data_IF_287320005191
#
_entry.id   IF_287320005191
#
_cell.length_a   1.000
_cell.length_b   1.000
_cell.length_c   1.000
_cell.angle_alpha   90.00
_cell.angle_beta   90.00
_cell.angle_gamma   90.00
#
_symmetry.space_group_name_H-M   'P 1'
#
loop_
_entity.id
_entity.type
_entity.pdbx_description
1 polymer ?
#
# COMPACT_ATOMS: atom_id res chain seq x y z
N UNK A 1 -11.14 -10.63 -31.27
CA UNK A 1 -11.53 -10.56 -30.17
C UNK A 1 -10.98 -10.13 -29.09
N UNK A 2 -9.91 -8.98 -29.09
CA UNK A 2 -8.42 -8.90 -28.78
C UNK A 2 -8.95 -8.19 -27.00
N UNK A 3 -9.56 -8.97 -25.72
CA UNK A 3 -9.41 -8.80 -24.65
C UNK A 3 -8.23 -7.22 -24.18
N UNK A 4 -8.98 -6.28 -24.16
CA UNK A 4 -8.19 -5.18 -23.20
C UNK A 4 -8.44 -5.58 -21.50
N UNK A 5 -6.79 -5.78 -21.26
CA UNK A 5 -6.61 -5.76 -19.86
C UNK A 5 -7.21 -4.66 -18.88
N UNK A 6 -8.27 -5.00 -18.02
CA UNK A 6 -8.85 -4.22 -17.12
C UNK A 6 -7.51 -4.01 -15.80
N UNK A 7 -7.18 -2.93 -15.33
CA UNK A 7 -6.61 -2.91 -14.18
C UNK A 7 -7.45 -3.13 -13.01
N UNK A 8 -7.10 -4.54 -12.57
CA UNK A 8 -7.41 -5.30 -11.32
C UNK A 8 -6.55 -4.34 -10.20
N UNK A 9 -7.11 -4.51 -8.94
CA UNK A 9 -6.61 -4.15 -7.60
C UNK A 9 -4.73 -4.84 -7.88
N UNK A 10 -4.79 -6.43 -8.70
CA UNK A 10 -2.95 -6.48 -9.19
C UNK A 10 -2.51 -5.65 -9.92
N UNK A 11 -2.79 -4.80 -10.85
CA UNK A 11 -2.47 -4.41 -11.89
C UNK A 11 -1.86 -2.70 -11.37
N UNK A 12 -2.77 -2.38 -10.62
CA UNK A 12 -2.43 -1.24 -9.78
C UNK A 12 -1.39 -1.70 -8.84
N UNK A 13 -1.49 -2.66 -7.57
CA UNK A 13 -0.48 -2.73 -7.11
C UNK A 13 0.63 -3.53 -7.42
N UNK A 14 1.17 -4.09 -8.24
CA UNK A 14 2.07 -4.33 -9.32
C UNK A 14 2.91 -3.14 -10.02
N UNK A 15 1.85 -1.98 -10.47
CA UNK A 15 1.97 -0.21 -10.54
C UNK A 15 3.02 -0.06 -9.06
N UNK A 16 3.46 -0.66 -8.26
CA UNK A 16 3.90 0.08 -7.23
C UNK A 16 5.08 -1.08 -6.82
N UNK A 17 5.37 -2.19 -7.21
CA UNK A 17 5.76 -3.11 -6.71
C UNK A 17 7.39 -3.21 -7.28
N UNK A 18 7.79 -2.28 -8.28
CA UNK A 18 8.71 -2.54 -8.69
C UNK A 18 9.79 -1.28 -8.36
N UNK A 19 9.39 -0.34 -6.97
CA UNK A 19 10.38 0.41 -6.01
C UNK A 19 10.82 -0.55 -5.23
N UNK A 20 12.38 -0.61 -5.68
CA UNK A 20 13.59 -1.16 -4.37
C UNK A 20 14.13 0.19 -4.43
N UNK A 21 13.37 0.13 -2.90
CA UNK A 21 14.11 0.37 -1.53
C UNK A 21 14.31 -0.13 -1.03
N UNK A 22 15.39 -1.30 -1.00
CA UNK A 22 15.89 -2.11 -0.02
C UNK A 22 17.38 -1.68 0.11
N UNK A 23 18.33 -1.22 0.99
CA UNK A 23 18.89 -1.63 1.75
C UNK A 23 19.26 -0.74 2.79
N UNK A 24 19.43 -1.06 4.07
CA UNK A 24 19.57 0.07 5.48
C UNK A 24 18.52 0.71 6.28
N UNK A 25 18.12 0.14 7.14
CA UNK A 25 18.42 0.44 8.72
C UNK A 25 17.65 -0.97 9.66
N UNK A 26 18.65 -1.56 10.33
CA UNK A 26 18.71 -1.83 11.76
C UNK A 26 17.83 -0.75 12.67
N UNK A 27 16.29 -1.14 12.88
CA UNK A 27 15.35 -0.48 13.77
C UNK A 27 14.93 0.74 13.35
N UNK A 28 13.56 0.76 13.38
CA UNK A 28 12.32 1.23 14.21
C UNK A 28 12.30 2.87 13.23
N UNK A 29 13.37 3.43 12.96
CA UNK A 29 13.33 4.85 12.84
C UNK A 29 12.77 5.35 12.00
N UNK A 30 11.96 6.52 12.12
CA UNK A 30 11.34 7.26 11.64
C UNK A 30 12.18 6.82 10.43
N UNK A 31 11.09 7.10 8.88
CA UNK A 31 11.32 7.58 7.77
C UNK A 31 11.28 8.75 7.25
N UNK A 32 12.46 9.89 7.38
CA UNK A 32 12.72 10.86 7.42
C UNK A 32 11.66 10.80 5.95
N UNK A 33 10.65 11.96 6.27
CA UNK A 33 10.42 12.12 4.54
C UNK A 33 11.18 12.09 3.32
N UNK A 34 11.01 11.33 2.21
CA UNK A 34 12.46 11.57 1.79
C UNK A 34 12.28 12.51 0.35
N UNK A 35 10.43 13.49 0.69
CA UNK A 35 9.96 14.87 0.15
C UNK A 35 10.93 15.26 1.10
N UNK A 36 11.93 15.63 1.52
CA UNK A 36 12.29 16.83 2.22
C UNK A 36 14.31 16.82 2.38
N UNK A 37 14.29 15.64 1.89
CA UNK A 37 15.82 15.70 1.16
C UNK A 37 16.19 15.59 0.10
N UNK A 38 16.26 16.50 -0.62
CA UNK A 38 16.98 16.16 -2.03
C UNK A 38 15.85 16.54 -3.49
N UNK A 39 14.91 16.74 -3.06
CA UNK A 39 13.70 17.18 -3.93
C UNK A 39 13.93 17.70 -4.43
N UNK A 40 14.02 17.24 -6.18
CA UNK A 40 13.84 17.82 -7.58
C UNK A 40 12.71 18.89 -7.81
N UNK A 41 12.62 19.59 -8.75
CA UNK A 41 11.41 20.20 -9.51
C UNK A 41 11.61 19.60 -10.92
N UNK A 42 10.57 18.86 -11.62
CA UNK A 42 10.53 18.24 -13.07
C UNK A 42 9.82 19.37 -13.77
N UNK A 43 9.66 19.39 -15.12
CA UNK A 43 8.31 19.82 -15.84
C UNK A 43 8.04 19.09 -16.62
N UNK A 44 6.65 18.28 -17.02
CA UNK A 44 6.09 17.11 -17.53
C UNK A 44 5.45 17.80 -18.68
N UNK A 45 5.84 18.22 -19.84
CA UNK A 45 4.96 17.97 -21.35
C UNK A 45 4.31 17.31 -21.54
N UNK A 46 2.77 17.37 -21.37
CA UNK A 46 1.72 16.78 -22.60
C UNK A 46 1.66 16.81 -23.45
N UNK A 47 1.12 15.97 -24.18
CA UNK A 47 0.88 15.94 -25.62
C UNK A 47 0.16 16.90 -26.10
N UNK A 48 -0.68 17.29 -25.44
CA UNK A 48 -0.92 18.95 -25.88
C UNK A 48 -0.58 20.47 -26.17
N UNK A 49 0.96 20.19 -25.16
CA UNK A 49 2.08 21.20 -25.62
C UNK A 49 1.94 21.78 -24.26
N UNK A 50 0.76 21.83 -22.83
CA UNK A 50 0.73 22.25 -21.99
C UNK A 50 1.94 21.21 -21.11
N UNK A 51 2.05 22.34 -19.74
CA UNK A 51 3.29 21.63 -18.99
C UNK A 51 2.73 21.22 -17.58
N UNK A 52 3.44 20.32 -16.75
CA UNK A 52 2.49 20.30 -15.52
C UNK A 52 3.95 20.06 -14.66
N UNK A 53 4.29 20.84 -13.38
CA UNK A 53 5.28 20.57 -12.58
C UNK A 53 4.99 19.35 -11.90
N UNK A 54 6.03 18.60 -11.59
CA UNK A 54 6.14 17.09 -10.56
C UNK A 54 7.18 17.34 -9.42
N UNK A 55 7.25 17.42 -8.33
CA UNK A 55 7.93 17.43 -7.07
C UNK A 55 8.58 15.71 -7.29
N UNK A 56 9.92 15.43 -7.55
CA UNK A 56 9.73 13.92 -6.94
C UNK A 56 11.61 14.22 -5.98
N UNK A 57 11.45 12.92 -6.12
CA UNK A 57 13.04 12.74 -5.14
C UNK A 57 13.53 11.83 -6.61
N UNK A 58 15.04 12.22 -7.14
CA UNK A 58 16.44 11.68 -8.06
C UNK A 58 16.53 10.01 -7.62
N UNK A 59 16.33 9.98 -6.41
CA UNK A 59 16.51 8.18 -6.25
C UNK A 59 15.57 7.78 -6.48
N UNK A 60 14.16 8.28 -6.88
CA UNK A 60 12.99 7.11 -7.01
C UNK A 60 13.04 6.72 -8.24
N UNK A 61 12.31 5.49 -8.76
CA UNK A 61 12.08 4.72 -9.71
C UNK A 61 10.50 5.55 -10.66
N UNK A 62 11.43 5.09 -12.04
CA UNK A 62 10.54 6.05 -12.93
C UNK A 62 8.95 5.45 -12.89
N UNK A 63 8.44 4.09 -12.05
CA UNK A 63 6.55 3.28 -11.54
C UNK A 63 6.08 4.97 -10.75
N UNK A 64 7.34 5.26 -9.75
CA UNK A 64 6.67 6.46 -8.98
C UNK A 64 6.61 7.63 -9.34
N UNK A 65 7.34 7.98 -10.61
CA UNK A 65 6.98 9.13 -11.30
C UNK A 65 5.91 9.38 -12.43
N UNK A 66 5.68 8.03 -12.64
CA UNK A 66 4.28 7.88 -13.41
C UNK A 66 2.78 7.72 -12.29
N UNK A 67 3.42 7.21 -11.16
CA UNK A 67 2.57 7.53 -10.47
C UNK A 67 1.71 9.27 -9.86
N UNK A 68 3.25 10.07 -9.57
CA UNK A 68 3.36 11.36 -9.37
C UNK A 68 2.59 12.24 -10.95
N UNK A 69 2.94 11.94 -11.76
CA UNK A 69 1.94 12.12 -12.80
C UNK A 69 0.61 11.81 -12.95
N UNK A 70 0.33 10.68 -12.68
CA UNK A 70 -1.11 10.48 -13.22
C UNK A 70 -1.73 11.37 -11.11
N UNK A 71 -1.22 11.23 -10.44
CA UNK A 71 -1.80 12.01 -9.40
C UNK A 71 -2.41 13.44 -9.50
N UNK A 72 -1.74 13.97 -10.78
CA UNK A 72 -1.49 15.60 -11.36
C UNK A 72 -2.53 15.53 -12.32
N UNK A 73 -3.00 14.28 -13.42
CA UNK A 73 -2.89 14.81 -14.95
C UNK A 73 -4.14 14.13 -14.97
N UNK A 74 -4.35 12.84 -13.93
CA UNK A 74 -5.19 11.54 -14.39
C UNK A 74 -5.14 10.84 -15.26
N UNK A 75 -3.75 10.70 -16.26
CA UNK A 75 -3.54 9.87 -16.96
C UNK A 75 -2.85 8.75 -16.13
N UNK A 76 -3.55 7.50 -16.69
CA UNK A 76 -3.60 5.83 -15.90
C UNK A 76 -1.50 6.11 -16.26
N UNK A 77 -0.99 5.62 -15.48
CA UNK A 77 0.62 4.90 -15.86
C UNK A 77 0.46 4.26 -16.69
N UNK A 78 -0.24 2.96 -17.09
CA UNK A 78 -0.25 2.58 -18.13
C UNK A 78 -0.50 2.91 -19.21
N UNK A 79 -0.83 4.23 -19.05
CA UNK A 79 -1.21 4.71 -20.68
C UNK A 79 0.21 5.62 -20.80
N UNK A 80 1.04 5.81 -19.99
CA UNK A 80 1.86 7.08 -20.08
C UNK A 80 3.03 6.70 -20.45
N UNK A 81 3.57 7.27 -21.55
CA UNK A 81 5.04 6.63 -22.34
C UNK A 81 5.73 7.94 -21.85
N UNK A 82 6.99 7.92 -21.18
CA UNK A 82 7.74 8.70 -20.67
C UNK A 82 8.86 9.10 -22.00
N UNK A 83 9.87 9.83 -21.84
CA UNK A 83 11.08 10.34 -22.35
C UNK A 83 11.85 11.10 -21.74
N UNK A 84 12.77 11.39 -21.76
CA UNK A 84 13.79 12.42 -21.27
C UNK A 84 13.19 13.47 -22.34
N UNK A 85 14.10 14.93 -21.91
CA UNK A 85 14.70 15.47 -23.01
C UNK A 85 15.54 15.18 -24.17
N UNK A 86 16.20 14.16 -24.41
CA UNK A 86 17.25 13.66 -25.69
C UNK A 86 16.25 12.44 -26.03
N UNK A 87 14.76 12.26 -25.81
CA UNK A 87 14.09 11.11 -26.23
C UNK A 87 14.27 9.50 -25.77
N UNK A 88 15.22 9.48 -24.74
CA UNK A 88 15.59 8.27 -23.88
C UNK A 88 14.60 7.73 -23.32
N UNK A 89 14.01 6.69 -23.92
CA UNK A 89 12.52 6.51 -23.30
C UNK A 89 12.58 6.05 -21.41
N UNK A 90 11.85 6.15 -20.43
CA UNK A 90 11.80 5.92 -19.21
C UNK A 90 10.77 4.23 -19.52
N UNK A 91 11.53 3.67 -20.02
CA UNK A 91 11.02 2.25 -19.93
C UNK A 91 10.99 0.83 -18.77
N UNK A 92 11.98 1.17 -18.19
CA UNK A 92 11.99 0.66 -17.03
C UNK A 92 12.03 1.14 -15.71
N UNK A 93 10.55 0.35 -15.25
CA UNK A 93 9.68 1.09 -14.17
C UNK A 93 10.52 0.72 -12.83
N UNK A 94 11.69 -0.41 -13.12
CA UNK A 94 12.59 -0.22 -12.02
C UNK A 94 13.55 0.74 -11.55
N UNK A 95 13.71 1.40 -12.65
CA UNK A 95 15.08 2.09 -12.86
C UNK A 95 14.82 3.44 -12.21
N UNK A 96 15.71 3.56 -11.78
CA UNK A 96 16.02 5.52 -10.99
C UNK A 96 15.80 6.59 -12.14
N UNK A 97 15.39 7.40 -11.46
CA UNK A 97 15.54 8.58 -12.40
C UNK A 97 16.69 9.68 -12.67
N UNK A 98 17.68 9.46 -11.47
CA UNK A 98 18.52 9.54 -11.82
C UNK A 98 19.84 8.84 -12.89
N UNK A 99 19.36 7.49 -12.81
CA UNK A 99 20.18 6.49 -14.32
C UNK A 99 19.56 7.30 -15.40
N UNK A 100 18.63 8.01 -15.52
CA UNK A 100 17.92 8.39 -16.81
C UNK A 100 18.54 9.91 -17.18
N UNK A 101 19.66 10.12 -15.86
CA UNK A 101 19.78 11.37 -16.30
C UNK A 101 19.21 12.85 -15.63
N UNK A 102 17.68 12.19 -14.75
CA UNK A 102 16.60 13.41 -14.28
C UNK A 102 17.09 13.73 -13.73
N UNK A 103 17.23 15.58 -13.71
CA UNK A 103 17.72 16.21 -12.38
C UNK A 103 16.71 17.57 -12.34
N UNK A 104 17.17 18.40 -11.43
CA UNK A 104 16.10 19.32 -11.19
C UNK A 104 15.93 20.20 -12.98
N UNK A 105 14.90 20.65 -12.77
CA UNK A 105 14.06 21.38 -13.85
C UNK A 105 14.28 20.28 -15.50
N UNK A 106 14.71 19.36 -15.43
CA UNK A 106 14.21 18.38 -16.31
C UNK A 106 13.22 18.03 -16.85
N UNK A 107 12.90 18.25 -18.14
CA UNK A 107 11.91 18.17 -18.78
C UNK A 107 12.06 16.79 -19.39
N UNK A 108 10.88 16.54 -19.08
CA UNK A 108 10.04 14.63 -19.05
C UNK A 108 8.82 14.84 -20.48
N UNK A 109 9.12 13.63 -21.48
CA UNK A 109 7.88 14.51 -22.50
C UNK A 109 7.04 13.22 -22.18
N UNK A 110 5.74 13.41 -21.74
CA UNK A 110 4.64 12.39 -21.75
C UNK A 110 3.83 12.41 -23.06
N UNK A 111 3.90 11.07 -23.43
CA UNK A 111 2.89 10.41 -24.99
C UNK A 111 1.79 9.54 -24.06
N UNK A 112 0.97 9.82 -24.42
CA UNK A 112 -0.22 9.38 -23.96
C UNK A 112 -0.74 7.92 -25.24
N UNK A 113 -0.81 6.68 -24.39
CA UNK A 113 -1.09 5.74 -25.48
C UNK A 113 -2.71 6.12 -25.50
N UNK A 114 -3.87 6.13 -26.08
CA UNK A 114 -4.65 6.00 -26.68
C UNK A 114 -5.47 4.04 -26.40
N UNK A 115 -6.01 3.51 -25.46
CA UNK A 115 -6.54 2.58 -25.07
C UNK A 115 -7.95 2.41 -25.81
N UNK A 116 -8.55 2.05 -26.72
CA UNK A 116 -10.22 2.51 -27.06
C UNK A 116 -11.07 2.39 -25.80
N UNK A 117 -12.39 3.51 -26.11
CA UNK A 117 -12.91 3.80 -25.29
C UNK A 117 -14.19 3.16 -25.03
N UNK A 118 -14.90 3.42 -23.51
CA UNK A 118 -15.76 2.58 -23.19
C UNK A 118 -16.34 2.42 -22.27
N UNK A 119 -16.71 3.11 -20.80
CA UNK A 119 -17.76 2.50 -19.66
C UNK A 119 -16.77 2.57 -18.41
N UNK A 120 -17.38 3.17 -17.27
CA UNK A 120 -16.60 3.32 -16.41
C UNK A 120 -16.78 1.65 -15.24
N UNK A 121 -15.63 1.37 -15.31
CA UNK A 121 -15.03 0.31 -14.52
C UNK A 121 -14.36 0.93 -13.13
N UNK A 122 -14.59 0.46 -11.99
CA UNK A 122 -14.04 0.98 -10.85
C UNK A 122 -12.48 1.24 -10.72
N UNK A 123 -12.41 2.54 -11.20
CA UNK A 123 -11.11 2.86 -10.69
C UNK A 123 -10.25 2.87 -9.50
N UNK A 124 -9.85 2.31 -9.04
CA UNK A 124 -9.02 2.27 -8.01
C UNK A 124 -8.33 3.70 -7.98
N UNK A 125 -8.44 4.91 -6.80
CA UNK A 125 -7.64 6.18 -7.12
C UNK A 125 -6.36 5.89 -6.71
N UNK A 126 -5.33 5.76 -7.16
CA UNK A 126 -3.98 5.82 -6.77
C UNK A 126 -3.46 6.18 -5.39
N UNK A 127 -4.19 7.57 -5.63
CA UNK A 127 -4.06 8.85 -4.16
C UNK A 127 -4.08 7.83 -2.65
N UNK A 128 -5.17 6.88 -3.10
CA UNK A 128 -5.40 6.04 -1.62
C UNK A 128 -3.96 5.52 -1.02
N UNK A 129 -2.79 5.16 -2.13
CA UNK A 129 -1.66 4.03 -1.62
C UNK A 129 -0.43 5.51 -1.33
N UNK A 130 0.37 5.14 -0.28
CA UNK A 130 1.48 5.77 -0.17
C UNK A 130 2.75 4.90 -0.51
N UNK A 131 3.32 5.27 -1.94
CA UNK A 131 4.27 4.15 -2.31
C UNK A 131 5.55 3.86 -2.14
N UNK A 132 6.31 5.15 -1.47
CA UNK A 132 7.68 5.06 -1.20
C UNK A 132 7.55 4.60 0.27
N UNK A 133 6.34 3.99 0.96
CA UNK A 133 6.03 3.21 2.22
C UNK A 133 5.96 1.71 2.29
N UNK A 134 5.38 1.65 0.56
CA UNK A 134 5.89 0.16 0.62
C UNK A 134 6.85 -0.83 0.94
N UNK A 135 6.62 -2.57 1.01
CA UNK A 135 7.85 -3.19 1.50
C UNK A 135 7.64 -4.39 1.09
N UNK A 136 8.76 -4.99 0.61
CA UNK A 136 8.51 -6.60 0.36
C UNK A 136 8.97 -7.51 1.26
N UNK A 137 7.79 -8.19 1.63
CA UNK A 137 8.62 -9.31 2.82
C UNK A 137 8.54 -10.53 2.16
N UNK A 138 8.53 -10.96 0.90
CA UNK A 138 7.89 -12.21 0.04
C UNK A 138 9.64 -13.33 0.79
N UNK A 139 10.70 -12.43 0.65
CA UNK A 139 11.46 -13.33 0.91
C UNK A 139 12.11 -13.08 2.19
N UNK A 140 11.68 -12.52 2.85
CA UNK A 140 11.83 -12.27 5.18
C UNK A 140 11.47 -13.80 5.55
N UNK A 141 12.28 -14.21 6.46
CA UNK A 141 12.08 -15.13 7.74
C UNK A 141 12.64 -14.36 8.50
N UNK A 142 11.60 -14.31 9.72
CA UNK A 142 11.49 -13.71 11.07
C UNK A 142 11.58 -14.98 11.96
N UNK A 143 11.52 -15.94 11.83
CA UNK A 143 11.72 -17.11 12.82
C UNK A 143 12.12 -16.72 13.78
N UNK A 144 11.84 -16.90 15.42
CA UNK A 144 12.55 -16.80 16.49
C UNK A 144 12.84 -15.26 17.14
N UNK A 145 12.42 -14.44 15.49
CA UNK A 145 12.45 -12.70 15.53
C UNK A 145 11.31 -12.85 17.03
N UNK A 146 11.34 -11.18 17.72
CA UNK A 146 10.12 -10.50 18.05
C UNK A 146 10.08 -9.19 17.64
N UNK A 147 8.98 -8.58 17.19
CA UNK A 147 8.61 -7.67 16.54
C UNK A 147 7.67 -7.03 18.55
N UNK A 148 7.62 -5.56 18.36
CA UNK A 148 6.49 -4.72 19.07
C UNK A 148 6.21 -3.61 18.37
N UNK A 149 4.97 -3.29 19.08
CA UNK A 149 4.01 -1.82 18.58
C UNK A 149 3.85 -1.53 19.75
N UNK A 150 3.69 -0.33 20.37
CA UNK A 150 2.87 0.09 21.40
C UNK A 150 3.06 -0.50 22.45
N UNK A 151 4.18 -1.43 22.48
CA UNK A 151 4.42 -2.41 23.96
C UNK A 151 4.28 -4.19 23.44
N UNK A 152 3.02 -4.16 22.67
CA UNK A 152 2.63 -5.23 21.96
C UNK A 152 3.15 -6.09 21.25
N UNK A 153 3.38 -7.37 21.12
CA UNK A 153 4.32 -8.59 20.33
C UNK A 153 3.35 -8.38 18.96
N UNK A 154 3.49 -8.53 18.33
CA UNK A 154 3.12 -8.86 16.88
C UNK A 154 3.89 -9.44 15.50
N UNK A 155 3.20 -10.25 14.94
CA UNK A 155 4.39 -11.07 13.63
C UNK A 155 4.30 -10.11 12.59
N UNK A 156 5.77 -9.70 11.91
CA UNK A 156 5.40 -8.90 10.37
C UNK A 156 4.68 -9.89 9.35
N UNK A 157 4.32 -9.06 8.45
CA UNK A 157 3.26 -9.89 7.42
C UNK A 157 4.42 -10.88 6.35
N UNK A 158 5.58 -11.48 6.65
CA UNK A 158 6.57 -12.57 6.72
C UNK A 158 5.85 -12.85 5.02
N UNK A 159 6.35 -13.12 4.09
CA UNK A 159 5.50 -13.72 1.96
C UNK A 159 4.57 -13.27 1.72
N UNK A 160 5.04 -11.65 1.83
CA UNK A 160 3.63 -10.61 1.49
C UNK A 160 4.50 -9.98 0.23
N UNK A 161 3.70 -9.43 -0.29
CA UNK A 161 4.35 -7.75 -0.81
C UNK A 161 3.32 -6.75 0.23
N UNK A 162 3.98 -5.47 0.84
CA UNK A 162 3.22 -4.90 1.28
C UNK A 162 2.59 -3.26 0.70
N UNK A 163 1.73 -2.93 0.68
CA UNK A 163 1.31 -2.37 -0.09
C UNK A 163 0.76 -1.02 1.00
N UNK A 164 1.74 0.38 1.44
CA UNK A 164 0.97 1.21 1.94
C UNK A 164 0.01 2.04 1.61
N UNK A 165 -0.92 2.62 2.39
CA UNK A 165 -2.47 3.30 2.43
C UNK A 165 -1.82 4.84 2.82
N UNK A 166 -2.02 6.04 1.96
CA UNK A 166 -2.03 7.52 2.47
C UNK A 166 -2.99 7.36 3.37
N UNK A 167 -2.46 7.23 4.77
CA UNK A 167 -2.93 7.95 5.94
C UNK A 167 -2.95 8.95 6.54
N UNK A 168 -1.44 9.57 6.56
CA UNK A 168 -1.01 10.76 7.44
C UNK A 168 -2.47 12.24 7.22
N UNK A 169 -2.99 12.31 7.72
CA UNK A 169 -3.55 13.71 7.77
C UNK A 169 -5.27 13.04 7.76
N UNK A 170 -5.64 11.90 7.83
CA UNK A 170 -6.87 11.06 7.50
C UNK A 170 -7.69 11.10 8.43
N UNK A 171 -6.99 10.97 9.96
CA UNK A 171 -7.76 11.34 11.14
C UNK A 171 -7.23 12.28 12.36
N UNK A 172 -8.39 12.52 13.22
CA UNK A 172 -8.10 13.62 14.45
C UNK A 172 -6.16 14.03 14.79
N UNK A 173 -5.74 12.92 14.32
CA UNK A 173 -3.84 13.14 14.68
C UNK A 173 -3.26 11.72 14.14
N UNK A 174 -2.34 11.90 13.83
CA UNK A 174 -1.14 10.95 13.27
C UNK A 174 -0.43 9.99 14.71
N UNK A 175 -0.43 9.96 15.59
CA UNK A 175 0.14 9.58 17.02
C UNK A 175 0.17 7.93 16.73
N UNK A 176 -1.29 7.66 16.38
CA UNK A 176 -1.67 6.58 16.10
C UNK A 176 -0.23 5.53 15.39
N UNK A 177 -0.10 6.27 14.20
CA UNK A 177 1.28 5.80 13.76
C UNK A 177 2.24 5.49 13.90
N UNK A 178 2.60 5.29 15.28
CA UNK A 178 4.31 5.90 16.11
C UNK A 178 5.24 4.46 15.48
N UNK A 179 6.52 4.84 16.23
CA UNK A 179 7.27 3.81 16.16
C UNK A 179 8.02 3.69 17.44
N UNK A 180 7.53 4.39 18.43
CA UNK A 180 8.71 4.55 18.85
C UNK A 180 8.56 3.88 20.73
N UNK A 181 7.41 3.17 20.69
CA UNK A 181 6.80 2.79 21.83
C UNK A 181 5.74 4.44 22.52
N UNK A 182 5.91 5.69 21.78
CA UNK A 182 5.59 7.04 22.34
C UNK A 182 3.91 6.83 23.23
N UNK A 183 3.22 7.57 23.72
CA UNK A 183 2.39 7.90 24.18
C UNK A 183 1.20 7.87 23.13
N UNK A 184 0.20 7.53 22.97
CA UNK A 184 -0.93 7.12 21.76
C UNK A 184 -0.40 6.30 20.70
N UNK A 185 0.26 5.99 20.56
CA UNK A 185 0.50 4.47 19.86
C UNK A 185 0.09 3.49 19.59
N UNK A 186 -0.88 3.48 17.96
CA UNK A 186 -1.89 1.81 18.39
C UNK A 186 -0.68 0.52 17.87
N UNK A 187 -1.68 -0.52 18.74
CA UNK A 187 -0.88 -2.08 18.34
C UNK A 187 -1.06 -2.30 16.85
N UNK A 188 -0.09 -3.04 16.64
CA UNK A 188 -0.56 -3.63 15.17
C UNK A 188 -0.89 -5.30 15.34
N UNK A 189 -1.82 -5.25 13.95
CA UNK A 189 -2.77 -6.01 13.71
C UNK A 189 -3.09 -6.16 12.32
N UNK A 190 -4.10 -7.41 11.81
CA UNK A 190 -4.09 -7.51 10.38
C UNK A 190 -5.61 -8.25 10.41
N UNK A 191 -6.03 -7.94 8.90
CA UNK A 191 -7.60 -8.14 9.36
C UNK A 191 -8.00 -9.06 7.48
N UNK A 192 -8.29 -10.45 7.86
CA UNK A 192 -8.19 -10.76 6.59
C UNK A 192 -9.96 -10.45 5.64
N UNK A 193 -9.87 -9.91 4.11
CA UNK A 193 -11.00 -9.71 3.61
C UNK A 193 -10.88 -10.36 2.23
N UNK A 194 -11.96 -9.58 1.64
CA UNK A 194 -12.08 -10.20 0.26
C UNK A 194 -11.55 -9.45 -0.51
N UNK A 195 -11.26 -9.27 -1.87
CA UNK A 195 -11.22 -8.65 -3.04
C UNK A 195 -12.12 -7.46 -3.04
N UNK A 196 -13.38 -7.99 -3.02
CA UNK A 196 -14.69 -7.08 -3.06
C UNK A 196 -14.52 -5.54 -2.35
N UNK A 197 -13.94 -6.14 -1.02
CA UNK A 197 -14.35 -5.22 0.06
C UNK A 197 -13.22 -3.94 0.29
N UNK A 198 -12.08 -4.50 -0.32
CA UNK A 198 -10.77 -3.80 -0.09
C UNK A 198 -11.12 -2.50 -0.44
N UNK A 199 -11.58 -1.69 -1.83
CA UNK A 199 -11.45 -0.79 -2.35
C UNK A 199 -12.52 0.13 -0.37
N UNK A 200 -13.31 -0.08 -0.20
CA UNK A 200 -14.45 0.30 0.54
C UNK A 200 -13.57 0.74 2.18
N UNK A 201 -12.94 -0.48 2.36
CA UNK A 201 -11.96 0.14 3.38
C UNK A 201 -11.08 0.68 3.91
N UNK A 202 -10.38 0.60 2.18
CA UNK A 202 -9.19 1.69 2.22
C UNK A 202 -9.36 2.84 1.53
N UNK A 203 -10.64 3.25 1.03
CA UNK A 203 -11.14 4.80 1.30
C UNK A 203 -12.15 5.12 2.36
N UNK A 204 -12.51 4.18 3.27
CA UNK A 204 -13.15 4.79 4.43
C UNK A 204 -13.35 4.27 5.56
N UNK A 205 -11.96 3.50 5.54
CA UNK A 205 -11.73 2.66 6.99
C UNK A 205 -13.08 1.67 7.17
N UNK A 206 -12.82 0.55 8.31
CA UNK A 206 -13.72 0.00 8.67
C UNK A 206 -15.08 0.04 8.92
N UNK A 207 -16.01 -0.28 8.41
CA UNK A 207 -17.71 -0.06 8.81
C UNK A 207 -17.97 -1.54 9.56
N UNK A 208 -18.21 -1.26 10.74
CA UNK A 208 -18.98 -2.42 12.15
C UNK A 208 -20.28 -2.90 11.07
N UNK A 209 -20.96 -1.98 10.59
CA UNK A 209 -22.39 -2.63 10.16
C UNK A 209 -22.18 -3.63 9.00
N UNK A 210 -20.91 -3.78 8.35
CA UNK A 210 -20.79 -4.25 7.39
C UNK A 210 -20.37 -5.57 6.98
N UNK A 211 -19.95 -5.81 8.99
CA UNK A 211 -19.35 -6.85 9.64
C UNK A 211 -20.50 -7.98 9.25
N UNK A 212 -20.21 -9.47 9.23
CA UNK A 212 -21.04 -10.25 9.29
C UNK A 212 -20.15 -11.70 9.63
N UNK A 213 -20.88 -12.17 10.43
CA UNK A 213 -20.59 -13.89 10.86
C UNK A 213 -20.04 -13.22 12.69
N UNK A 214 -20.60 -12.87 12.99
CA UNK A 214 -20.19 -12.63 15.05
C UNK A 214 -20.31 -13.58 15.54
N UNK A 215 -19.01 -14.91 15.05
CA UNK A 215 -19.46 -16.03 15.87
C UNK A 215 -18.61 -15.87 17.39
N UNK A 216 -18.03 -14.75 17.48
CA UNK A 216 -17.51 -14.52 19.10
C UNK A 216 -17.81 -13.21 19.32
N UNK A 217 -18.91 -12.28 19.02
CA UNK A 217 -19.50 -11.21 19.48
C UNK A 217 -19.92 -10.18 18.03
N UNK A 218 -20.30 -9.27 18.05
CA UNK A 218 -20.27 -8.22 17.66
C UNK A 218 -19.07 -7.51 17.46
N UNK A 219 -18.54 -6.70 15.87
CA UNK A 219 -17.13 -6.51 16.13
C UNK A 219 -16.31 -6.97 14.48
N UNK A 220 -14.91 -5.76 14.19
CA UNK A 220 -14.12 -6.32 13.60
C UNK A 220 -13.33 -6.79 14.35
N UNK A 221 -12.89 -8.00 13.59
CA UNK A 221 -12.33 -9.24 13.65
C UNK A 221 -10.60 -8.59 13.29
N UNK A 222 -9.63 -9.05 14.18
CA UNK A 222 -8.25 -9.11 13.65
C UNK A 222 -7.45 -9.76 14.58
N UNK A 223 -5.98 -10.06 14.08
CA UNK A 223 -4.93 -10.55 14.90
C UNK A 223 -3.78 -10.11 14.77
N UNK A 224 -3.08 -10.41 15.83
CA UNK A 224 -1.57 -9.84 15.69
C UNK A 224 -0.72 -10.54 14.57
N UNK A 225 -1.38 -11.72 14.55
CA UNK A 225 -0.73 -13.13 13.33
C UNK A 225 -1.19 -12.30 12.20
N UNK A 226 -0.33 -12.46 10.94
CA UNK A 226 -0.83 -12.21 9.48
C UNK A 226 -1.44 -13.47 8.95
N UNK A 227 -1.10 -14.65 9.51
CA UNK A 227 -1.42 -15.63 8.99
C UNK A 227 -2.69 -16.14 9.55
N UNK A 228 -2.93 -15.73 11.15
CA UNK A 228 -4.58 -16.06 11.46
C UNK A 228 -5.35 -15.11 10.26
N UNK A 229 -5.28 -13.84 10.13
CA UNK A 229 -6.03 -13.23 9.23
C UNK A 229 -6.24 -13.48 7.53
N UNK A 230 -5.13 -14.11 7.72
CA UNK A 230 -4.64 -15.11 6.51
C UNK A 230 -5.81 -16.04 5.76
N UNK A 231 -5.92 -17.05 6.93
CA UNK A 231 -6.92 -17.86 7.16
C UNK A 231 -8.29 -17.28 6.69
N UNK A 232 -8.66 -16.15 7.07
CA UNK A 232 -9.83 -15.93 6.95
C UNK A 232 -10.31 -14.84 5.45
N UNK A 233 -9.30 -14.90 4.83
CA UNK A 233 -9.10 -14.19 3.79
C UNK A 233 -9.29 -15.10 2.41
N UNK A 234 -10.34 -14.31 1.68
CA UNK A 234 -10.56 -15.32 0.59
C UNK A 234 -10.00 -15.13 -0.75
N UNK A 235 -9.25 -15.96 -1.30
CA UNK A 235 -8.38 -15.98 -2.46
C UNK A 235 -9.32 -15.15 -3.76
N UNK A 236 -8.35 -14.64 -4.50
CA UNK A 236 -9.14 -14.61 -5.85
C UNK A 236 -7.95 -14.36 -7.05
N UNK A 237 -8.10 -15.26 -7.83
CA UNK A 237 -7.27 -15.41 -9.37
C UNK A 237 -7.06 -13.78 -9.95
N UNK A 238 -5.72 -13.98 -10.12
CA UNK A 238 -4.98 -13.16 -11.32
C UNK A 238 -3.79 -13.33 -12.44
N UNK A 239 -4.28 -13.36 -13.56
CA UNK A 239 -3.18 -14.02 -13.96
C UNK A 239 -2.75 -15.33 -13.93
N UNK A 240 -3.79 -16.32 -13.58
CA UNK A 240 -3.65 -18.03 -13.42
C UNK A 240 -2.84 -17.88 -12.19
N UNK A 241 -2.80 -17.26 -11.43
CA UNK A 241 -2.54 -17.33 -10.06
C UNK A 241 -3.46 -17.06 -8.81
N UNK A 242 -3.29 -17.82 -7.58
CA UNK A 242 -3.88 -17.29 -6.81
C UNK A 242 -3.83 -16.34 -6.00
N UNK A 243 -4.09 -14.97 -5.47
CA UNK A 243 -3.48 -14.60 -4.01
C UNK A 243 -4.34 -14.63 -3.02
N UNK A 244 -4.41 -13.68 -1.76
CA UNK A 244 -5.37 -13.29 -0.94
C UNK A 244 -4.48 -11.68 -0.25
N UNK A 245 -5.80 -11.11 0.20
CA UNK A 245 -5.32 -10.12 1.09
C UNK A 245 -5.54 -9.56 2.04
N UNK A 246 -4.66 -9.33 2.97
CA UNK A 246 -4.60 -9.21 4.59
C UNK A 246 -4.56 -7.06 4.40
N UNK A 247 -5.81 -7.08 5.28
CA UNK A 247 -5.35 -5.29 5.53
C UNK A 247 -4.42 -5.37 6.96
N UNK A 248 -2.97 -4.89 6.81
CA UNK A 248 -2.51 -4.19 8.17
C UNK A 248 -2.93 -3.33 9.04
N UNK A 249 -3.57 -3.23 10.20
CA UNK A 249 -4.32 -2.35 10.52
C UNK A 249 -3.35 -1.62 11.86
N UNK A 250 -4.01 -0.64 12.39
CA UNK A 250 -3.44 -0.50 13.91
C UNK A 250 -4.71 -0.21 14.75
N UNK A 251 -4.77 -0.62 15.95
CA UNK A 251 -6.03 -0.92 16.97
C UNK A 251 -5.37 -0.23 18.34
N UNK A 252 -6.74 0.67 18.64
CA UNK A 252 -6.12 1.28 20.02
C UNK A 252 -6.40 0.27 20.95
N UNK A 253 -5.26 0.16 21.63
CA UNK A 253 -5.17 -0.76 23.00
C UNK A 253 -6.05 -1.10 23.58
N UNK A 254 -6.76 -0.13 24.23
CA UNK A 254 -7.76 -0.03 24.92
C UNK A 254 -9.57 -0.48 24.72
N UNK A 255 -9.30 -0.64 23.23
CA UNK A 255 -10.51 -1.17 22.68
C UNK A 255 -10.58 -2.60 22.36
N UNK A 256 -9.33 -3.42 22.61
CA UNK A 256 -9.28 -4.40 22.53
C UNK A 256 -10.30 -5.71 23.24
N UNK A 257 -11.03 -6.51 22.60
CA UNK A 257 -11.67 -7.76 23.10
C UNK A 257 -10.80 -8.97 23.15
N UNK A 258 -10.36 -9.32 23.98
CA UNK A 258 -9.64 -10.73 23.22
C UNK A 258 -10.55 -12.03 23.38
N UNK A 259 -10.39 -12.43 22.49
CA UNK A 259 -11.16 -13.91 22.11
C UNK A 259 -10.86 -14.62 22.63
N UNK A 260 -10.68 -15.29 23.60
CA UNK A 260 -10.13 -16.27 24.13
C UNK A 260 -10.59 -18.23 23.47
N UNK A 261 -9.77 -18.29 22.76
CA UNK A 261 -9.97 -19.23 22.06
C UNK A 261 -9.12 -20.47 22.46
N UNK A 262 -10.16 -21.53 23.04
CA UNK A 262 -9.09 -22.72 23.66
C UNK A 262 -8.06 -23.21 22.91
N UNK A 263 -6.68 -22.27 22.62
CA UNK A 263 -5.80 -22.86 21.86
C UNK A 263 -5.27 -23.56 21.73
N UNK A 264 -5.08 -24.56 20.83
CA UNK A 264 -4.16 -25.88 20.41
C UNK A 264 -2.66 -25.32 20.51
N UNK A 265 -2.81 -24.07 19.77
CA UNK A 265 -1.55 -23.27 19.33
C UNK A 265 -1.38 -21.70 19.69
N UNK A 266 0.03 -20.93 19.65
CA UNK A 266 0.36 -19.81 20.12
C UNK A 266 -0.40 -18.96 18.60
N UNK A 267 -0.58 -19.41 17.72
CA UNK A 267 -0.77 -18.52 16.45
C UNK A 267 -2.17 -17.99 16.68
N UNK A 268 -3.59 -18.55 17.65
CA UNK A 268 -4.77 -18.50 17.78
C UNK A 268 -5.20 -16.79 18.60
N UNK A 269 -4.28 -15.95 18.36
CA UNK A 269 -5.00 -14.64 19.30
C UNK A 269 -5.88 -13.90 18.41
N UNK A 270 -7.09 -13.88 18.82
CA UNK A 270 -7.83 -13.09 18.28
C UNK A 270 -8.42 -12.01 18.57
N UNK A 271 -8.67 -10.80 18.02
CA UNK A 271 -9.47 -9.40 18.63
C UNK A 271 -10.87 -9.16 18.27
N UNK A 272 -11.52 -8.88 18.64
CA UNK A 272 -12.73 -8.47 17.91
C UNK A 272 -12.10 -6.40 18.40
N UNK A 273 -13.20 -5.23 18.05
CA UNK A 273 -12.90 -4.18 17.94
C UNK A 273 -14.45 -3.72 17.62
N UNK A 274 -14.93 -2.94 18.79
CA UNK A 274 -16.15 -2.79 18.76
C UNK A 274 -16.39 -1.79 17.40
N UNK A 275 -15.92 -0.65 17.13
CA UNK A 275 -16.21 0.11 15.88
C UNK A 275 -14.51 0.64 14.80
N UNK A 276 -15.09 0.89 13.86
CA UNK A 276 -13.90 1.40 13.24
C UNK A 276 -13.41 2.39 13.14
N UNK A 277 -13.67 3.94 14.56
CA UNK A 277 -13.18 4.61 15.08
C UNK A 277 -11.35 3.89 15.37
N UNK A 278 -11.59 2.46 16.11
CA UNK A 278 -10.91 2.50 16.80
C UNK A 278 -9.64 1.24 16.23
N UNK A 279 -9.93 1.15 15.16
CA UNK A 279 -9.10 0.35 14.17
C UNK A 279 -8.98 0.69 12.51
N UNK A 280 -7.67 0.87 12.25
CA UNK A 280 -7.28 1.67 10.91
C UNK A 280 -6.24 1.29 10.28
N UNK A 281 -7.25 0.69 8.82
CA UNK A 281 -6.15 0.22 8.24
C UNK A 281 -4.99 1.09 7.40
N UNK A 282 -3.92 0.90 7.04
CA UNK A 282 -3.01 1.37 6.88
C UNK A 282 -2.05 0.89 5.82
N UNK A 283 -1.69 -0.73 5.56
CA UNK A 283 -1.32 -1.42 4.42
C UNK A 283 -1.84 -2.41 3.91
N UNK A 284 -1.48 -2.83 2.95
CA UNK A 284 -2.50 -4.13 2.42
C UNK A 284 -1.52 -5.04 2.01
N UNK A 285 -1.25 -6.07 2.67
CA UNK A 285 -0.51 -7.07 2.59
C UNK A 285 -1.12 -8.23 1.52
N UNK A 286 -0.62 -8.38 0.49
CA UNK A 286 -0.60 -9.39 -0.70
C UNK A 286 -0.02 -10.78 -0.61
N UNK A 287 -0.64 -11.79 -0.46
CA UNK A 287 0.13 -13.14 -0.74
C UNK A 287 0.09 -13.64 -2.03
N UNK A 288 0.20 -14.66 -2.50
CA UNK A 288 0.55 -15.69 -3.35
C UNK A 288 -0.09 -17.13 -2.61
N UNK A 289 -0.64 -17.38 -3.27
CA UNK A 289 -1.43 -18.52 -2.34
C UNK A 289 -1.87 -19.74 -3.26
#
# INVERSE_FOLDING_TARGET
MDSVQVSTLFSVLRSFSNSQFAENTTDGAAIQNPDENGSIQICVKLSKGNYVEVKCNPDTSVEYLKYLIYTKTGIQAASQRLSNQHNLPLDDDDQLLSNYGIANDSLIHLGVRLLGGGFSAYKIDPSLFDPPFNFDFRKINDDGKKFLRAGRQYFRPCGSFRYALKVRGRYENDDWLGSNNGKGEWVNAYHGTTESNVLSIARSGFDVKKCRREVFGSGIYCSPDPKTALSYATPYEYEGKNYKLVFQVRVDPTQINLVAIQAYNAHDEYWTVPDGKYIRPFAICVYEV
#
